data_IF_303918691474
#
_entry.id   IF_303918691474
#
_cell.length_a   1.000
_cell.length_b   1.000
_cell.length_c   1.000
_cell.angle_alpha   90.00
_cell.angle_beta   90.00
_cell.angle_gamma   90.00
#
_symmetry.space_group_name_H-M   'P 1'
#
loop_
_entity.id
_entity.type
_entity.pdbx_description
1 polymer ?
#
# COMPACT_ATOMS: atom_id res chain seq x y z
N UNK A 1 -23.27 26.93 5.21
CA UNK A 1 -23.52 26.67 4.27
C UNK A 1 -22.17 25.37 3.68
N UNK A 2 -22.46 24.36 3.80
CA UNK A 2 -21.42 22.93 3.79
C UNK A 2 -21.23 23.09 2.34
N UNK A 3 -19.94 23.79 1.74
CA UNK A 3 -19.33 23.49 0.57
C UNK A 3 -18.38 22.27 0.81
N UNK A 4 -18.44 21.81 2.07
CA UNK A 4 -17.75 20.41 2.12
C UNK A 4 -18.40 19.24 2.02
N UNK A 5 -19.92 19.29 2.07
CA UNK A 5 -20.64 17.76 1.25
C UNK A 5 -20.80 17.93 0.08
N UNK A 6 -20.22 18.58 -0.92
CA UNK A 6 -20.43 18.23 -2.53
C UNK A 6 -19.28 17.64 -2.97
N UNK A 7 -18.07 17.87 -2.84
CA UNK A 7 -17.07 17.68 -3.06
C UNK A 7 -16.34 16.21 -2.31
N UNK A 8 -15.98 14.69 -2.82
CA UNK A 8 -14.79 14.01 -2.28
C UNK A 8 -13.50 14.69 -1.41
N UNK A 9 -13.03 16.23 -0.73
CA UNK A 9 -11.83 16.66 -0.78
C UNK A 9 -11.40 15.70 0.43
N UNK A 10 -12.69 15.77 1.55
CA UNK A 10 -12.18 14.16 1.96
C UNK A 10 -11.50 13.06 2.28
N UNK A 11 -12.53 12.43 0.88
CA UNK A 11 -11.91 11.13 0.69
C UNK A 11 -10.16 11.04 -0.50
N UNK A 12 -10.53 12.26 -1.02
CA UNK A 12 -8.66 12.68 -1.46
C UNK A 12 -7.36 12.61 -0.12
N UNK A 13 -7.85 13.87 0.42
CA UNK A 13 -7.10 13.79 1.48
C UNK A 13 -6.79 12.41 2.20
N UNK A 14 -7.48 11.66 2.68
CA UNK A 14 -7.29 10.40 3.28
C UNK A 14 -6.71 9.19 2.65
N UNK A 15 -7.10 9.47 1.18
CA UNK A 15 -6.12 8.77 0.32
C UNK A 15 -5.03 9.19 0.19
N UNK A 16 -4.61 10.10 0.01
CA UNK A 16 -3.39 11.04 -0.21
C UNK A 16 -2.30 10.51 1.74
N UNK A 17 -3.33 10.41 2.80
CA UNK A 17 -2.25 10.45 3.86
C UNK A 17 -2.65 8.79 4.06
N UNK A 18 -3.11 8.10 3.64
CA UNK A 18 -2.73 6.77 3.66
C UNK A 18 -1.80 5.97 2.85
N UNK A 19 -1.78 6.81 1.65
CA UNK A 19 -0.50 6.86 0.47
C UNK A 19 0.72 6.52 1.20
N UNK A 20 0.96 7.98 1.56
CA UNK A 20 2.17 8.28 2.22
C UNK A 20 2.79 7.44 3.20
N UNK A 21 1.76 7.18 3.87
CA UNK A 21 1.96 5.98 4.84
C UNK A 21 2.29 4.92 4.73
N UNK A 22 1.55 4.54 3.62
CA UNK A 22 1.80 3.09 3.31
C UNK A 22 3.80 3.02 2.43
N UNK A 23 4.02 4.37 1.99
CA UNK A 23 5.27 4.58 1.41
C UNK A 23 6.06 4.68 2.28
N UNK A 24 5.76 5.33 3.54
CA UNK A 24 6.83 5.11 4.32
C UNK A 24 7.43 3.84 5.00
N UNK A 25 6.31 3.20 5.40
CA UNK A 25 6.52 2.04 5.95
C UNK A 25 6.86 1.07 5.21
N UNK A 26 6.47 0.49 4.02
CA UNK A 26 6.40 -0.12 3.22
C UNK A 26 8.23 -0.12 2.65
N UNK A 27 8.66 1.29 2.40
CA UNK A 27 9.90 1.67 2.36
C UNK A 27 11.29 1.23 3.44
N UNK A 28 10.70 1.58 4.58
CA UNK A 28 11.25 1.05 5.81
C UNK A 28 11.76 -0.41 6.02
N UNK A 29 10.18 -1.26 5.55
CA UNK A 29 10.27 -2.82 5.73
C UNK A 29 11.02 -3.27 4.65
N UNK A 30 11.10 -2.76 3.25
CA UNK A 30 12.15 -3.05 1.69
C UNK A 30 13.58 -2.62 2.44
N UNK A 31 14.10 -1.79 2.46
CA UNK A 31 15.33 -1.28 2.94
C UNK A 31 16.17 -2.25 4.13
N UNK A 32 15.28 -2.61 4.90
CA UNK A 32 15.56 -3.79 6.31
C UNK A 32 15.18 -5.52 5.83
N UNK A 33 14.91 -6.06 4.88
CA UNK A 33 14.42 -7.01 4.27
C UNK A 33 15.34 -7.19 3.23
N UNK A 34 14.85 -6.30 2.00
CA UNK A 34 16.06 -6.42 0.67
C UNK A 34 17.31 -5.47 0.82
N UNK A 35 17.51 -5.47 1.56
CA UNK A 35 19.24 -4.38 1.68
C UNK A 35 19.41 -3.35 0.76
N UNK A 36 18.33 -2.89 0.02
CA UNK A 36 18.67 -2.14 -1.09
C UNK A 36 18.66 -0.15 -0.53
N UNK A 37 19.42 0.08 -1.01
CA UNK A 37 19.69 2.29 -0.89
C UNK A 37 18.31 2.34 -0.76
N UNK A 38 18.64 3.11 0.50
CA UNK A 38 17.38 4.51 1.33
C UNK A 38 16.43 5.01 0.06
N UNK A 39 17.10 5.90 -1.07
CA UNK A 39 16.56 6.12 -2.18
C UNK A 39 15.72 5.18 -3.05
N UNK A 40 16.62 4.04 -3.48
CA UNK A 40 15.98 3.22 -4.33
C UNK A 40 14.36 2.51 -3.52
N UNK A 41 14.69 2.48 -2.37
CA UNK A 41 13.46 1.36 -1.58
C UNK A 41 11.82 2.16 -1.73
N UNK A 42 12.34 3.94 -1.44
CA UNK A 42 11.36 4.86 -1.52
C UNK A 42 10.81 5.35 -2.98
N UNK A 43 11.31 4.91 -3.98
CA UNK A 43 10.91 5.54 -5.09
C UNK A 43 10.36 4.18 -5.67
N UNK A 44 11.23 2.81 -5.29
CA UNK A 44 10.11 1.57 -5.49
C UNK A 44 8.88 1.45 -5.32
N UNK A 45 9.38 2.10 -3.78
CA UNK A 45 7.41 1.61 -3.20
C UNK A 45 6.77 2.91 -3.39
N UNK A 46 6.97 3.97 -3.68
CA UNK A 46 6.08 5.25 -4.16
C UNK A 46 5.79 4.45 -5.51
N UNK A 47 6.06 4.38 -6.57
CA UNK A 47 5.81 3.81 -7.88
C UNK A 47 4.60 2.40 -7.88
N UNK A 48 5.56 1.81 -6.85
CA UNK A 48 4.19 0.47 -6.90
C UNK A 48 2.94 1.33 -5.97
N UNK A 49 3.07 1.95 -5.37
CA UNK A 49 1.88 2.03 -4.20
C UNK A 49 1.00 3.06 -5.61
N UNK A 50 1.60 3.65 -5.91
CA UNK A 50 0.58 4.96 -6.79
C UNK A 50 0.30 4.03 -7.69
N UNK A 51 0.79 3.21 -8.73
CA UNK A 51 0.58 2.30 -9.68
C UNK A 51 -0.78 1.70 -8.84
N UNK A 52 -0.47 1.05 -8.02
CA UNK A 52 -1.48 -0.14 -7.25
C UNK A 52 -2.57 0.78 -7.11
N UNK A 53 -2.80 2.40 -6.57
CA UNK A 53 -3.77 3.22 -6.64
C UNK A 53 -4.07 3.66 -7.69
N UNK A 54 -3.57 3.91 -8.82
CA UNK A 54 -4.22 4.47 -9.93
C UNK A 54 -4.94 3.18 -10.42
N UNK A 55 -4.21 1.82 -10.29
CA UNK A 55 -5.42 0.40 -11.13
C UNK A 55 -6.72 0.50 -10.38
N UNK A 56 -6.17 -0.03 -8.50
CA UNK A 56 -6.91 0.24 -8.20
C UNK A 56 -8.55 1.48 -8.44
N UNK A 57 -8.36 2.07 -8.19
CA UNK A 57 -9.44 3.12 -9.41
C UNK A 57 -9.70 2.60 -10.56
N UNK A 58 -9.15 2.40 -11.72
CA UNK A 58 -9.40 1.86 -12.79
C UNK A 58 -10.13 1.14 -12.58
N UNK A 59 -10.06 -0.42 -11.67
CA UNK A 59 -10.51 -1.48 -11.59
C UNK A 59 -11.84 -1.19 -10.97
N UNK A 60 -12.18 0.14 -9.79
CA UNK A 60 -13.44 0.55 -9.36
C UNK A 60 -14.40 0.86 -10.31
N UNK A 61 -13.90 1.78 -11.18
CA UNK A 61 -14.72 2.43 -12.17
C UNK A 61 -14.94 1.65 -13.26
N UNK A 62 -14.35 0.51 -13.47
CA UNK A 62 -14.64 -0.36 -14.38
C UNK A 62 -15.93 -0.87 -13.76
N UNK A 63 -15.51 -1.73 -12.53
CA UNK A 63 -16.67 -2.41 -12.04
C UNK A 63 -17.98 -2.12 -11.46
N UNK A 64 -17.92 -0.89 -10.54
CA UNK A 64 -18.67 0.09 -10.47
C UNK A 64 -20.17 0.01 -11.24
N UNK A 65 -20.05 -0.24 -12.72
CA UNK A 65 -21.46 0.09 -13.52
C UNK A 65 -21.98 -1.29 -13.36
N UNK A 66 -21.17 -2.52 -12.86
CA UNK A 66 -21.74 -3.66 -13.03
C UNK A 66 -22.37 -4.29 -11.35
N UNK A 67 -22.08 -3.44 -10.80
CA UNK A 67 -22.56 -4.00 -9.12
C UNK A 67 -24.19 -3.50 -9.05
N UNK A 68 -24.87 -4.30 -8.13
CA UNK A 68 -25.91 -4.23 -8.01
C UNK A 68 -26.41 -3.15 -7.73
N UNK A 69 -27.46 -1.66 -7.37
CA UNK A 69 -27.47 -0.49 -6.82
C UNK A 69 -27.43 -0.35 -5.11
N UNK A 70 -27.64 -1.49 -4.80
CA UNK A 70 -27.72 -1.40 -3.17
C UNK A 70 -26.13 -1.60 -2.69
N UNK A 71 -25.36 -1.91 -3.60
CA UNK A 71 -23.83 -2.41 -3.05
C UNK A 71 -23.07 -1.10 -3.44
N UNK A 72 -23.43 -0.50 -4.62
CA UNK A 72 -23.16 0.42 -5.73
C UNK A 72 -23.35 1.66 -4.59
N UNK A 73 -24.48 2.08 -4.02
CA UNK A 73 -24.72 3.16 -3.05
C UNK A 73 -23.82 2.98 -1.77
N UNK A 74 -23.73 1.83 -1.15
CA UNK A 74 -23.17 1.76 0.14
C UNK A 74 -21.34 2.03 -0.47
N UNK A 75 -21.15 1.63 -1.19
CA UNK A 75 -19.50 2.07 -1.57
C UNK A 75 -19.19 3.39 -1.88
N UNK A 76 -20.50 4.37 -2.45
CA UNK A 76 -20.01 6.32 -2.72
C UNK A 76 -20.40 6.41 -2.02
N UNK A 77 -21.31 5.84 -0.81
CA UNK A 77 -21.79 6.77 0.76
C UNK A 77 -20.55 6.58 1.38
N UNK A 78 -20.01 5.17 1.24
CA UNK A 78 -18.38 4.88 2.35
C UNK A 78 -17.64 5.66 1.94
N UNK A 79 -17.13 6.05 0.31
CA UNK A 79 -15.70 6.49 0.06
C UNK A 79 -15.86 7.70 -0.27
N UNK A 80 -16.75 8.21 -0.50
CA UNK A 80 -17.21 9.85 -0.68
C UNK A 80 -17.90 10.28 0.93
N UNK A 81 -18.70 10.13 2.31
CA UNK A 81 -19.31 10.31 2.47
C UNK A 81 -18.92 9.70 4.12
N UNK A 82 -18.15 8.86 3.97
CA UNK A 82 -18.25 8.11 5.59
C UNK A 82 -18.95 7.56 5.91
N UNK A 83 -20.11 7.05 5.49
CA UNK A 83 -21.30 6.93 5.65
C UNK A 83 -21.36 4.96 6.42
N UNK A 84 -21.07 4.78 7.48
CA UNK A 84 -21.15 3.42 7.74
C UNK A 84 -22.46 2.65 7.68
N UNK A 85 -22.60 2.01 6.72
CA UNK A 85 -24.16 1.21 6.62
C UNK A 85 -24.54 -0.06 7.01
N UNK A 86 -23.46 -0.42 6.74
CA UNK A 86 -22.79 -2.07 6.72
C UNK A 86 -21.47 -2.65 7.05
N UNK A 87 -21.05 -2.57 8.43
CA UNK A 87 -19.92 -3.46 8.92
C UNK A 87 -19.19 -4.89 7.92
N UNK A 88 -20.02 -5.47 7.77
CA UNK A 88 -19.75 -7.06 6.78
C UNK A 88 -19.02 -6.70 5.50
N UNK A 89 -19.87 -6.36 5.29
CA UNK A 89 -19.44 -6.05 3.06
C UNK A 89 -18.62 -4.86 3.23
N UNK A 90 -17.74 -4.06 4.34
CA UNK A 90 -16.88 -3.49 4.34
C UNK A 90 -15.67 -3.84 4.81
N UNK A 91 -15.91 -5.00 5.83
CA UNK A 91 -14.66 -5.98 6.03
C UNK A 91 -14.17 -6.69 4.98
N UNK A 92 -14.97 -7.25 4.11
CA UNK A 92 -15.06 -8.22 3.07
C UNK A 92 -14.11 -7.68 1.69
N UNK A 93 -14.86 -6.02 0.97
CA UNK A 93 -14.16 -5.06 0.63
C UNK A 93 -12.93 -4.65 0.53
N UNK A 94 -12.61 -4.75 2.06
CA UNK A 94 -11.10 -4.42 2.38
C UNK A 94 -10.39 -5.60 2.43
N UNK A 95 -10.90 -6.70 2.93
CA UNK A 95 -9.78 -7.72 2.24
C UNK A 95 -9.90 -7.52 1.22
N UNK A 96 -10.62 -8.15 0.55
CA UNK A 96 -10.31 -7.83 -1.44
C UNK A 96 -9.29 -7.16 -1.82
N UNK A 97 -9.42 -6.05 -1.47
CA UNK A 97 -8.73 -4.58 -1.71
C UNK A 97 -6.69 -5.00 -0.89
N UNK A 98 -6.97 -5.55 -0.04
CA UNK A 98 -5.42 -5.86 0.59
C UNK A 98 -5.19 -7.10 -0.70
N UNK A 99 -5.31 -7.86 -0.64
CA UNK A 99 -5.44 -9.55 -1.58
C UNK A 99 -5.03 -8.75 -2.97
N UNK A 100 -5.85 -8.12 -3.61
CA UNK A 100 -6.04 -7.45 -5.00
C UNK A 100 -4.67 -6.39 -4.73
N UNK A 101 -4.32 -5.50 -3.75
CA UNK A 101 -3.37 -4.55 -3.83
C UNK A 101 -1.80 -5.89 -3.77
N UNK A 102 -2.08 -6.51 -2.61
CA UNK A 102 -0.65 -7.69 -2.24
C UNK A 102 -0.45 -8.06 -3.93
N UNK A 103 -1.27 -8.59 -4.96
CA UNK A 103 -1.00 -9.69 -5.99
C UNK A 103 -0.66 -8.21 -7.24
N UNK A 104 -1.19 -7.20 -7.11
CA UNK A 104 -0.82 -5.93 -8.21
C UNK A 104 0.55 -5.19 -7.50
N UNK A 105 0.80 -5.48 -6.61
CA UNK A 105 2.26 -5.07 -5.82
C UNK A 105 3.86 -6.28 -6.17
N UNK A 106 3.35 -7.33 -6.41
CA UNK A 106 3.92 -8.33 -6.70
C UNK A 106 4.20 -8.32 -8.19
N UNK A 107 3.26 -8.95 -8.95
CA UNK A 107 3.42 -7.86 -10.26
C UNK A 107 3.82 -6.86 -10.89
N UNK A 108 3.19 -5.85 -10.52
CA UNK A 108 3.76 -4.35 -10.46
C UNK A 108 5.36 -4.35 -10.41
N UNK A 109 6.19 -4.99 -9.28
CA UNK A 109 7.65 -5.10 -9.71
C UNK A 109 8.33 -5.94 -10.43
N UNK A 110 7.42 -7.12 -11.16
CA UNK A 110 8.40 -7.87 -11.81
C UNK A 110 7.87 -7.04 -13.49
N UNK A 111 6.66 -6.22 -13.22
CA UNK A 111 6.67 -5.44 -14.44
C UNK A 111 7.19 -4.23 -14.92
N UNK A 112 7.69 -3.62 -13.44
CA UNK A 112 8.32 -2.44 -13.63
C UNK A 112 10.23 -3.10 -14.15
N UNK A 113 10.43 -4.37 -13.15
CA UNK A 113 11.87 -5.14 -14.11
C UNK A 113 12.14 -4.71 -15.47
N UNK A 114 11.01 -5.12 -15.89
CA UNK A 114 10.57 -5.47 -17.33
C UNK A 114 10.57 -4.34 -18.51
N UNK A 115 9.86 -3.15 -17.83
CA UNK A 115 9.61 -1.78 -18.69
C UNK A 115 10.90 -1.02 -18.52
N UNK A 116 11.53 -0.83 -17.48
CA UNK A 116 12.66 -0.38 -17.44
C UNK A 116 14.03 -0.88 -17.90
N UNK A 117 13.71 -2.05 -18.20
CA UNK A 117 14.97 -2.73 -18.69
C UNK A 117 16.09 -2.92 -17.90
N UNK A 118 15.44 -3.24 -16.59
CA UNK A 118 16.46 -3.01 -15.54
C UNK A 118 17.35 -5.02 -15.55
N UNK A 119 18.57 -4.99 -16.61
CA UNK A 119 18.70 -6.26 -16.29
C UNK A 119 19.58 -6.35 -15.58
N UNK A 120 19.69 -7.22 -14.25
CA UNK A 120 19.64 -7.76 -13.29
C UNK A 120 20.84 -7.15 -12.59
N UNK A 121 20.83 -5.60 -12.86
CA UNK A 121 21.44 -4.95 -12.15
C UNK A 121 21.56 -4.63 -10.65
N UNK A 122 20.14 -5.11 -10.20
CA UNK A 122 20.04 -5.05 -8.54
C UNK A 122 20.76 -5.85 -7.61
N UNK A 123 20.89 -7.29 -8.47
CA UNK A 123 22.18 -8.31 -7.95
C UNK A 123 22.99 -7.61 -7.72
N UNK A 124 23.59 -6.45 -8.85
CA UNK A 124 25.03 -6.57 -8.82
C UNK A 124 25.35 -5.10 -7.61
N UNK A 125 24.08 -3.71 -7.85
CA UNK A 125 24.31 -2.73 -6.71
C UNK A 125 24.07 -3.74 -5.17
N UNK A 126 22.99 -4.49 -5.00
CA UNK A 126 23.13 -4.64 -3.73
C UNK A 126 24.15 -5.71 -3.28
N UNK A 127 24.72 -6.43 -4.23
CA UNK A 127 26.38 -6.75 -4.34
C UNK A 127 27.24 -6.08 -3.71
N UNK A 128 27.21 -4.57 -4.79
CA UNK A 128 28.52 -3.48 -4.58
C UNK A 128 28.13 -2.91 -3.05
N UNK A 129 27.02 -2.45 -2.61
CA UNK A 129 26.83 -2.05 -1.25
C UNK A 129 26.90 -2.89 -0.42
N UNK A 130 26.93 -4.67 -0.10
CA UNK A 130 27.83 -5.45 0.39
C UNK A 130 29.09 -5.34 0.48
N UNK A 131 29.86 -5.59 -0.79
CA UNK A 131 30.98 -5.39 -0.94
C UNK A 131 31.79 -4.32 -0.15
N UNK A 132 31.25 -2.98 0.07
CA UNK A 132 31.61 -1.84 0.47
C UNK A 132 31.63 -1.92 2.36
N UNK A 133 30.75 -2.56 2.43
CA UNK A 133 30.62 -2.71 4.53
C UNK A 133 31.46 -3.66 4.64
N UNK A 134 32.76 -4.25 4.18
CA UNK A 134 33.19 -5.60 4.29
C UNK A 134 34.58 -5.17 4.72
N UNK A 135 34.34 -4.51 5.80
CA UNK A 135 35.49 -4.12 6.74
C UNK A 135 35.45 -3.59 8.29
N UNK A 136 33.96 -3.96 8.54
CA UNK A 136 33.66 -3.96 10.12
C UNK A 136 32.93 -4.53 10.59
N UNK A 137 33.59 -5.96 11.02
CA UNK A 137 32.64 -6.39 12.36
C UNK A 137 31.58 -7.95 11.86
N UNK A 138 32.06 -8.76 11.68
CA UNK A 138 31.43 -10.23 11.56
C UNK A 138 30.61 -10.30 13.07
N UNK A 139 28.93 -10.09 12.56
CA UNK A 139 28.30 -10.71 13.29
C UNK A 139 27.64 -11.66 12.23
N UNK A 140 27.59 -12.87 12.34
CA UNK A 140 26.65 -14.07 12.49
C UNK A 140 25.21 -14.05 11.58
N UNK A 141 25.64 -14.44 10.31
CA UNK A 141 23.89 -15.30 9.85
C UNK A 141 22.86 -14.54 10.26
N UNK A 142 21.92 -13.77 9.68
CA UNK A 142 21.03 -14.05 9.04
C UNK A 142 20.61 -13.91 7.70
N UNK A 143 21.10 -14.68 6.47
CA UNK A 143 20.79 -14.90 5.17
C UNK A 143 19.61 -15.62 5.56
N UNK A 144 18.59 -14.75 5.80
CA UNK A 144 17.33 -15.50 5.77
C UNK A 144 17.52 -15.22 4.17
N UNK A 145 17.10 -15.46 3.01
CA UNK A 145 16.56 -15.48 1.65
C UNK A 145 15.11 -15.31 1.88
N UNK A 146 14.61 -14.30 1.93
CA UNK A 146 13.52 -13.49 2.26
C UNK A 146 13.50 -13.63 0.83
N UNK A 147 12.20 -14.79 0.23
CA UNK A 147 11.62 -14.57 -0.93
C UNK A 147 11.34 -12.86 -1.21
N UNK A 148 11.86 -12.28 -2.41
CA UNK A 148 10.73 -11.01 -2.26
C UNK A 148 9.47 -10.88 -2.90
N UNK A 149 9.01 -11.94 -2.93
CA UNK A 149 6.98 -11.79 -2.12
C UNK A 149 7.08 -12.04 -0.76
N UNK A 150 7.43 -12.75 0.09
CA UNK A 150 7.36 -12.53 1.75
C UNK A 150 7.64 -11.08 2.44
N UNK A 151 8.80 -10.39 1.36
CA UNK A 151 9.20 -8.81 1.79
C UNK A 151 7.95 -7.99 1.30
N UNK A 152 7.39 -8.24 -0.08
CA UNK A 152 6.26 -7.48 -0.36
C UNK A 152 4.58 -7.78 0.62
N UNK A 153 4.31 -9.04 1.20
CA UNK A 153 3.95 -9.67 1.81
C UNK A 153 3.89 -8.79 3.47
N UNK A 154 4.57 -9.03 3.83
CA UNK A 154 5.24 -7.89 4.94
C UNK A 154 4.97 -6.39 4.84
N UNK A 155 5.36 -6.19 3.75
CA UNK A 155 5.37 -4.70 3.66
C UNK A 155 3.40 -4.68 3.70
N UNK A 156 3.22 -4.57 2.64
CA UNK A 156 1.81 -4.89 2.61
C UNK A 156 1.04 -4.88 4.37
N UNK A 157 1.34 -6.11 4.88
CA UNK A 157 0.55 -6.68 6.25
C UNK A 157 0.84 -4.98 6.90
N UNK A 158 1.79 -4.64 7.25
CA UNK A 158 2.54 -3.50 7.85
C UNK A 158 1.65 -2.30 7.34
N UNK A 159 1.14 -1.95 6.22
CA UNK A 159 0.74 -0.75 5.96
C UNK A 159 -0.75 -0.99 6.23
N UNK A 160 -1.25 -1.88 5.88
CA UNK A 160 -2.60 -2.20 5.84
C UNK A 160 -2.91 -2.23 7.38
N UNK A 161 -2.11 -3.05 8.41
CA UNK A 161 -2.43 -2.87 9.76
C UNK A 161 -2.42 -1.57 10.74
N UNK A 162 -1.40 -0.59 9.54
CA UNK A 162 -1.04 0.66 10.29
C UNK A 162 -2.51 1.77 9.88
N UNK A 163 -3.06 1.40 8.67
CA UNK A 163 -4.32 2.60 7.97
C UNK A 163 -5.14 1.88 9.24
N UNK A 164 -5.44 0.84 8.82
CA UNK A 164 -6.39 0.16 10.52
C UNK A 164 -6.56 0.68 11.58
N UNK A 165 -5.51 0.86 12.06
CA UNK A 165 -5.14 1.37 13.40
C UNK A 165 -5.64 2.61 13.80
N UNK A 166 -4.86 3.73 12.57
CA UNK A 166 -5.24 5.19 11.91
C UNK A 166 -6.69 5.00 12.31
N UNK A 167 -7.29 4.31 11.28
CA UNK A 167 -8.97 4.27 11.28
C UNK A 167 -9.83 4.05 12.51
N UNK A 168 -9.17 2.94 13.15
CA UNK A 168 -9.78 2.63 14.62
C UNK A 168 -9.71 3.70 15.92
N UNK A 169 -8.26 4.36 16.14
CA UNK A 169 -7.90 5.65 16.72
C UNK A 169 -8.99 6.98 16.31
N UNK A 170 -8.91 7.03 14.75
CA UNK A 170 -10.02 8.30 14.12
C UNK A 170 -11.47 7.50 14.73
N UNK A 171 -12.33 7.08 14.95
CA UNK A 171 -13.44 6.05 15.32
C UNK A 171 -13.60 6.71 16.71
N UNK A 172 -12.28 5.99 17.27
CA UNK A 172 -12.49 5.60 18.94
C UNK A 172 -13.01 7.49 19.32
N UNK A 173 -11.74 8.59 18.19
CA UNK A 173 -12.12 9.87 19.08
C UNK A 173 -13.09 10.42 18.19
N UNK A 174 -13.83 10.10 17.14
CA UNK A 174 -14.83 10.45 16.27
C UNK A 174 -16.05 10.59 17.04
N UNK A 175 -16.30 9.70 18.04
CA UNK A 175 -17.66 9.36 19.11
C UNK A 175 -17.18 9.83 20.74
N UNK A 176 -17.33 12.01 20.02
CA UNK A 176 -17.74 12.28 21.30
C UNK A 176 -19.54 12.28 21.44
N UNK A 177 -19.94 11.66 22.50
CA UNK A 177 -21.18 11.63 22.88
C UNK A 177 -22.61 11.59 22.10
N UNK A 178 -22.98 10.54 21.94
CA UNK A 178 -24.79 10.01 22.00
C UNK A 178 -24.90 10.75 23.25
#
# INVERSE_FOLDING_TARGET
MPFLDILPLRAIVYQLLFLVLAIAIEAIVLQKRLGIGRKTSIQYTATVNLLSTVVGWMIFFTVEPWLPEDLRSQLISYIFFDSLANPPVLIGFAFISFIGTFLLKLEGINLLELLLGIKKDEDIEAKEAAKFQGKRGKRVNFAIVTSRPLAVLWANAFSFSAITFLIAVRIFFQAPGS
#
